data_IF_354495950144
#
_entry.id   IF_354495950144
#
_cell.length_a   1.000
_cell.length_b   1.000
_cell.length_c   1.000
_cell.angle_alpha   90.00
_cell.angle_beta   90.00
_cell.angle_gamma   90.00
#
_symmetry.space_group_name_H-M   'P 1'
#
loop_
_entity.id
_entity.type
_entity.pdbx_description
1 polymer ?
#
# COMPACT_ATOMS: atom_id res chain seq x y z
N UNK A 1 10.56 30.27 9.60
CA UNK A 1 10.39 28.84 9.10
C UNK A 1 10.76 28.77 10.59
N UNK A 2 9.01 27.45 10.65
CA UNK A 2 8.58 26.64 11.95
C UNK A 2 9.35 25.36 11.67
N UNK A 3 10.21 25.02 12.48
CA UNK A 3 10.52 23.53 13.24
C UNK A 3 9.92 22.67 13.93
N UNK A 4 9.52 21.78 13.66
CA UNK A 4 8.77 20.62 14.91
C UNK A 4 9.30 19.37 15.04
N UNK A 5 9.37 19.03 16.13
CA UNK A 5 9.86 17.57 16.48
C UNK A 5 8.98 17.01 16.68
N UNK A 6 9.06 15.29 15.73
CA UNK A 6 8.01 14.51 15.85
C UNK A 6 9.20 13.24 16.35
N UNK A 7 8.25 12.70 17.56
CA UNK A 7 9.27 11.50 18.01
C UNK A 7 8.56 10.02 17.95
N UNK A 8 8.92 9.10 17.39
CA UNK A 8 8.67 7.33 17.31
C UNK A 8 9.14 6.91 18.17
N UNK A 9 8.12 5.74 18.69
CA UNK A 9 9.18 4.44 19.42
C UNK A 9 7.90 2.99 18.72
N UNK A 10 8.46 2.07 18.68
CA UNK A 10 7.50 1.00 18.61
C UNK A 10 8.09 0.24 20.34
N UNK A 11 6.66 -0.27 20.79
CA UNK A 11 6.30 -0.24 22.29
C UNK A 11 5.14 -1.48 22.63
N UNK A 12 5.42 -2.17 23.31
CA UNK A 12 4.38 -3.18 23.42
C UNK A 12 3.60 -2.48 24.52
N UNK A 13 2.04 -2.60 23.86
CA UNK A 13 1.26 -2.75 24.18
C UNK A 13 0.31 -3.97 24.76
N UNK A 14 -0.58 -3.66 25.72
CA UNK A 14 -1.11 -4.91 26.76
C UNK A 14 -2.47 -4.95 26.34
N UNK A 15 -3.18 -5.58 25.60
CA UNK A 15 -4.67 -5.78 25.60
C UNK A 15 -5.01 -5.52 27.15
N UNK A 16 -6.19 -5.26 27.34
CA UNK A 16 -7.06 -5.08 28.61
C UNK A 16 -7.68 -6.31 28.87
N UNK A 17 -8.21 -6.71 27.86
CA UNK A 17 -9.23 -8.00 28.11
C UNK A 17 -7.96 -9.05 27.86
N UNK A 18 -7.70 -9.63 26.68
CA UNK A 18 -6.93 -10.86 26.19
C UNK A 18 -5.96 -10.96 27.11
N UNK A 19 -5.08 -9.84 27.71
CA UNK A 19 -3.55 -9.67 28.22
C UNK A 19 -2.28 -9.84 27.61
N UNK A 20 -2.99 -10.36 26.29
CA UNK A 20 -1.54 -10.68 25.55
C UNK A 20 -1.26 -9.31 25.08
N UNK A 21 0.44 -9.21 24.49
CA UNK A 21 1.34 -8.09 24.29
C UNK A 21 1.27 -8.31 23.18
N UNK A 22 1.12 -6.53 22.14
CA UNK A 22 0.98 -6.68 20.70
C UNK A 22 1.68 -5.21 20.79
N UNK A 23 2.97 -5.15 19.63
CA UNK A 23 3.47 -3.87 19.11
C UNK A 23 2.80 -3.26 18.68
N UNK A 24 2.63 -2.08 19.13
CA UNK A 24 2.13 -0.81 18.65
C UNK A 24 3.57 0.42 18.25
N UNK A 25 2.84 1.38 17.30
CA UNK A 25 3.61 2.34 17.20
C UNK A 25 3.19 3.66 18.08
N UNK A 26 4.50 4.77 18.69
CA UNK A 26 3.62 5.88 19.32
C UNK A 26 4.69 6.72 18.60
N UNK A 27 3.56 7.69 18.39
CA UNK A 27 3.99 9.14 17.71
C UNK A 27 3.88 10.16 18.84
N UNK A 28 4.44 11.20 19.10
CA UNK A 28 4.47 12.28 20.03
C UNK A 28 5.30 13.24 19.60
N UNK A 29 4.30 14.15 19.84
CA UNK A 29 5.34 15.70 19.38
C UNK A 29 4.50 16.76 20.55
N UNK A 30 4.64 18.23 20.58
CA UNK A 30 4.43 18.97 20.96
C UNK A 30 3.07 19.58 21.18
N UNK A 31 2.31 19.65 21.66
CA UNK A 31 0.97 19.63 21.36
C UNK A 31 0.21 21.00 21.03
N UNK A 32 1.72 22.20 21.25
CA UNK A 32 1.23 23.19 20.86
C UNK A 32 1.65 23.65 19.24
N UNK A 33 2.10 22.33 18.32
CA UNK A 33 2.64 22.66 16.69
C UNK A 33 1.70 21.79 16.29
N UNK A 34 1.70 21.93 14.93
CA UNK A 34 0.97 21.72 14.04
C UNK A 34 1.57 20.91 13.21
N UNK A 35 1.57 19.55 13.92
CA UNK A 35 2.71 18.13 13.69
C UNK A 35 1.40 17.01 13.10
N UNK A 36 0.40 16.89 13.38
CA UNK A 36 -0.27 16.04 12.93
C UNK A 36 -1.72 16.51 12.55
N UNK A 37 -2.25 17.27 12.01
CA UNK A 37 -3.59 17.90 11.18
C UNK A 37 -4.55 16.66 11.27
N UNK A 38 -4.79 15.52 11.99
CA UNK A 38 -5.82 14.70 11.74
C UNK A 38 -6.97 15.11 12.85
N UNK A 39 -7.99 14.87 12.26
CA UNK A 39 -9.68 14.42 12.81
C UNK A 39 -9.16 13.31 14.45
N UNK A 40 -9.68 14.07 15.59
CA UNK A 40 -9.45 13.52 16.76
C UNK A 40 -8.69 13.87 17.32
N UNK A 41 -7.07 14.62 16.48
CA UNK A 41 -6.18 14.87 17.85
C UNK A 41 -6.15 16.12 18.21
N UNK A 42 -6.85 17.28 16.91
CA UNK A 42 -7.35 18.61 17.68
C UNK A 42 -8.54 18.54 18.93
N UNK A 43 -9.28 17.74 18.96
CA UNK A 43 -9.96 17.69 19.52
C UNK A 43 -10.08 17.22 21.15
N UNK A 44 -8.61 17.24 21.51
CA UNK A 44 -8.42 16.67 21.99
C UNK A 44 -7.22 16.59 22.95
N UNK A 45 -6.66 17.77 22.78
CA UNK A 45 -5.80 18.45 23.02
C UNK A 45 -5.55 18.71 24.34
N UNK A 46 -6.42 19.42 24.72
CA UNK A 46 -6.52 19.33 26.42
C UNK A 46 -6.49 18.71 27.32
N UNK A 47 -6.49 17.31 26.99
CA UNK A 47 -6.64 15.80 27.58
C UNK A 47 -5.27 15.56 27.96
N UNK A 48 -4.70 15.20 26.54
CA UNK A 48 -3.53 14.78 26.08
C UNK A 48 -2.30 15.38 27.14
N UNK A 49 -2.33 16.94 27.62
CA UNK A 49 -1.94 17.26 28.75
C UNK A 49 -1.72 16.55 29.75
N UNK A 50 -2.71 15.64 30.25
CA UNK A 50 -2.43 15.03 31.44
C UNK A 50 -1.59 14.29 31.37
N UNK A 51 -1.14 13.92 32.44
CA UNK A 51 -0.31 12.43 32.68
C UNK A 51 -0.66 11.25 32.19
N UNK A 52 0.28 9.93 31.66
CA UNK A 52 0.20 8.79 31.45
C UNK A 52 -1.24 8.60 30.77
N UNK A 53 -1.43 9.81 29.37
CA UNK A 53 -2.56 9.45 28.67
C UNK A 53 -2.20 9.38 27.37
N UNK A 54 -3.02 8.86 26.31
CA UNK A 54 -2.65 9.10 24.69
C UNK A 54 -4.22 8.48 23.61
N UNK A 55 -4.04 8.75 22.57
CA UNK A 55 -4.91 8.75 21.85
C UNK A 55 -4.81 7.45 21.09
N UNK A 56 -5.97 6.35 20.72
CA UNK A 56 -5.76 5.37 19.99
C UNK A 56 -6.24 5.54 18.80
N UNK A 57 -5.93 4.68 17.58
CA UNK A 57 -6.21 4.88 16.56
C UNK A 57 -7.20 3.70 16.61
N UNK A 58 -8.68 4.36 16.07
CA UNK A 58 -9.96 3.45 15.69
C UNK A 58 -9.92 2.46 14.39
N UNK A 59 -8.36 2.36 13.69
CA UNK A 59 -8.08 1.36 12.61
C UNK A 59 -6.95 0.51 12.94
N UNK A 60 -6.36 0.65 14.21
CA UNK A 60 -6.12 -0.42 14.72
C UNK A 60 -6.34 -2.10 14.49
N UNK A 61 -6.05 -2.49 14.45
CA UNK A 61 -6.27 -4.52 14.49
C UNK A 61 -6.58 -4.70 16.23
N UNK A 62 -8.21 -5.90 15.58
CA UNK A 62 -8.92 -6.39 16.64
C UNK A 62 -7.94 -6.63 18.08
N UNK A 63 -6.51 -6.98 17.44
CA UNK A 63 -5.64 -7.81 18.63
C UNK A 63 -5.35 -6.63 20.12
N UNK A 64 -5.30 -5.70 19.79
CA UNK A 64 -5.20 -4.05 20.57
C UNK A 64 -6.10 -4.45 21.51
N UNK A 65 -7.41 -4.60 21.33
CA UNK A 65 -8.43 -4.83 22.51
C UNK A 65 -9.28 -3.18 21.83
N UNK A 66 -10.46 -2.85 22.93
CA UNK A 66 -11.12 -1.95 22.64
C UNK A 66 -10.63 -0.74 22.51
N UNK A 67 -11.13 0.24 21.74
CA UNK A 67 -10.60 1.72 21.22
C UNK A 67 -11.34 2.47 21.53
N UNK A 68 -11.86 2.90 22.61
CA UNK A 68 -12.66 3.84 23.13
C UNK A 68 -12.21 4.71 24.76
N UNK A 69 -12.15 5.81 24.31
CA UNK A 69 -12.22 6.45 25.55
C UNK A 69 -12.24 6.11 27.10
N UNK A 70 -11.52 6.01 27.86
CA UNK A 70 -11.81 5.37 29.47
C UNK A 70 -11.13 4.01 29.42
N UNK A 71 -10.58 3.32 28.39
CA UNK A 71 -9.69 2.35 28.70
C UNK A 71 -8.43 2.48 29.27
N UNK A 72 -7.92 1.96 30.29
CA UNK A 72 -7.12 1.86 31.19
C UNK A 72 -6.15 0.37 30.77
N UNK A 73 -5.22 0.66 30.05
CA UNK A 73 -4.38 -0.59 30.19
C UNK A 73 -2.88 -0.33 30.48
N UNK A 74 -1.78 -1.29 29.84
CA UNK A 74 -0.33 -1.41 30.15
C UNK A 74 0.53 -0.60 28.53
N UNK A 75 1.21 0.30 28.59
CA UNK A 75 2.03 0.62 27.49
C UNK A 75 3.73 0.52 27.78
N UNK A 76 4.45 -0.24 27.18
CA UNK A 76 5.53 -0.48 27.93
C UNK A 76 5.87 -0.84 29.48
N UNK A 77 5.15 -2.32 29.35
CA UNK A 77 4.81 -2.14 31.26
C UNK A 77 4.24 -1.43 31.91
N UNK A 78 4.34 -0.19 31.87
CA UNK A 78 3.24 0.94 32.83
C UNK A 78 1.77 1.23 32.17
N UNK A 79 1.13 1.27 33.02
CA UNK A 79 -0.32 2.03 33.03
C UNK A 79 -0.54 3.38 32.02
N UNK A 80 -1.35 3.17 31.20
CA UNK A 80 -1.74 4.58 30.64
C UNK A 80 -3.10 4.52 30.43
N UNK A 81 -3.72 5.77 29.96
CA UNK A 81 -5.74 5.87 30.08
C UNK A 81 -5.72 6.39 28.25
N UNK A 82 -6.49 5.99 27.83
CA UNK A 82 -6.96 6.46 26.92
C UNK A 82 -8.39 7.59 26.42
N UNK A 83 -7.73 8.51 26.17
CA UNK A 83 -8.58 9.83 26.08
C UNK A 83 -9.29 9.99 25.41
N UNK A 84 -9.33 9.51 24.15
CA UNK A 84 -9.80 9.85 22.86
C UNK A 84 -9.43 8.85 21.82
N UNK A 85 -9.89 9.30 20.75
CA UNK A 85 -9.32 8.38 19.35
C UNK A 85 -9.36 9.30 17.88
N UNK A 86 -8.64 8.33 16.96
CA UNK A 86 -8.31 9.41 16.07
C UNK A 86 -7.97 8.06 14.90
N UNK A 87 -8.22 8.77 13.22
CA UNK A 87 -7.98 7.65 12.18
C UNK A 87 -6.99 7.71 11.33
N UNK A 88 -5.86 6.39 11.46
CA UNK A 88 -4.90 6.74 10.61
C UNK A 88 -4.71 5.11 9.72
N UNK A 89 -4.61 4.68 10.49
CA UNK A 89 -4.79 2.97 9.64
C UNK A 89 -3.47 2.48 10.20
N UNK A 90 -3.29 1.33 10.07
CA UNK A 90 -2.06 0.11 10.07
C UNK A 90 -0.89 0.30 8.18
N UNK A 91 0.44 0.71 9.04
CA UNK A 91 1.17 0.26 7.85
C UNK A 91 2.10 -1.40 8.16
N UNK A 92 3.31 -1.39 7.45
CA UNK A 92 3.76 -2.61 7.70
C UNK A 92 5.17 -1.74 9.13
N UNK A 93 5.25 -0.99 9.33
CA UNK A 93 6.12 -0.78 10.84
C UNK A 93 5.26 -0.37 12.28
N UNK A 94 3.22 0.05 11.91
CA UNK A 94 2.90 0.07 12.76
C UNK A 94 2.25 -0.96 13.74
N UNK A 95 2.82 -2.30 13.60
CA UNK A 95 2.69 -3.15 13.38
C UNK A 95 1.12 -3.46 13.75
N UNK A 96 0.48 -3.14 14.84
CA UNK A 96 -1.37 -3.65 15.28
C UNK A 96 -1.76 -2.58 15.42
N UNK A 97 -1.30 -0.84 15.14
CA UNK A 97 -2.11 0.15 15.53
C UNK A 97 -1.11 1.15 16.08
N UNK A 98 -1.56 2.61 16.15
CA UNK A 98 -0.82 3.88 16.49
C UNK A 98 -1.16 4.36 17.74
N UNK A 99 -0.82 5.07 18.54
CA UNK A 99 -1.05 6.16 19.65
C UNK A 99 -0.59 7.31 18.87
N UNK A 100 -1.15 8.18 19.54
CA UNK A 100 -0.36 9.59 20.11
C UNK A 100 -0.57 10.08 21.18
N UNK A 101 0.63 10.81 21.42
CA UNK A 101 0.77 11.66 22.99
C UNK A 101 1.47 12.62 23.12
N UNK A 102 1.70 13.66 23.79
CA UNK A 102 2.43 14.58 23.98
C UNK A 102 4.05 14.42 24.12
N UNK A 103 4.98 15.31 23.57
CA UNK A 103 6.27 14.88 23.77
C UNK A 103 6.77 14.54 25.12
N UNK A 104 5.77 15.32 26.29
CA UNK A 104 6.55 15.10 27.62
C UNK A 104 5.54 13.80 28.22
N UNK A 105 4.78 13.11 27.69
CA UNK A 105 4.37 11.95 28.50
C UNK A 105 5.31 10.82 27.41
N UNK A 106 5.77 10.92 26.07
CA UNK A 106 6.60 10.48 25.47
C UNK A 106 8.27 10.64 26.47
N UNK A 107 8.69 11.46 27.00
CA UNK A 107 9.89 11.40 27.76
C UNK A 107 8.97 10.48 29.40
N UNK A 108 8.23 10.76 29.70
CA UNK A 108 8.09 10.10 30.95
C UNK A 108 8.36 8.29 30.68
N UNK A 109 7.72 7.60 29.31
CA UNK A 109 7.62 6.89 29.21
C UNK A 109 9.15 6.14 28.82
N UNK A 110 9.79 6.81 28.04
CA UNK A 110 11.19 6.42 27.32
C UNK A 110 12.35 6.89 27.90
N UNK A 111 12.39 7.96 28.24
CA UNK A 111 13.85 8.70 28.68
C UNK A 111 14.76 7.70 29.20
N UNK A 112 14.08 6.23 29.96
CA UNK A 112 15.03 5.42 30.86
C UNK A 112 15.17 4.25 30.03
N UNK A 113 14.91 3.76 28.74
CA UNK A 113 14.72 3.28 28.08
C UNK A 113 15.29 2.25 26.87
N UNK A 114 16.50 2.93 26.91
CA UNK A 114 17.49 2.49 25.64
C UNK A 114 18.58 1.73 26.17
N UNK A 115 19.63 0.93 25.73
CA UNK A 115 20.81 0.52 26.21
C UNK A 115 21.62 1.87 26.33
N UNK A 116 22.35 2.03 27.55
CA UNK A 116 23.51 3.21 27.52
C UNK A 116 23.73 4.04 26.66
N UNK A 117 23.41 4.10 25.51
CA UNK A 117 23.78 5.23 24.71
C UNK A 117 22.60 6.12 23.98
N UNK A 118 21.35 5.75 24.32
CA UNK A 118 20.39 6.69 23.64
C UNK A 118 19.23 6.89 24.96
N UNK A 119 19.65 7.76 25.58
CA UNK A 119 18.96 8.38 26.36
C UNK A 119 17.37 9.67 25.79
N UNK A 120 16.53 9.04 25.86
CA UNK A 120 15.68 9.97 25.10
C UNK A 120 15.58 11.46 25.75
N UNK A 121 15.56 12.18 25.09
CA UNK A 121 15.20 13.39 25.22
C UNK A 121 14.39 14.25 24.28
N UNK A 122 14.20 15.95 24.62
CA UNK A 122 13.85 16.81 23.89
C UNK A 122 15.00 17.02 22.56
N UNK A 123 16.27 16.84 22.17
CA UNK A 123 17.16 17.13 21.72
C UNK A 123 17.22 15.57 21.00
N UNK A 124 16.70 14.67 21.63
CA UNK A 124 16.84 13.28 20.38
C UNK A 124 15.24 13.21 19.51
N UNK A 125 14.83 13.72 18.70
CA UNK A 125 14.07 14.10 17.67
C UNK A 125 14.36 13.22 16.83
N UNK A 126 13.43 12.04 16.14
CA UNK A 126 13.70 11.53 15.25
C UNK A 126 13.22 11.96 13.75
N UNK A 127 12.27 13.15 13.45
CA UNK A 127 11.77 13.54 12.61
C UNK A 127 12.02 15.01 12.90
N UNK A 128 12.20 15.67 12.64
CA UNK A 128 12.41 17.43 11.91
C UNK A 128 11.89 18.02 11.18
N UNK A 129 10.61 18.50 11.55
CA UNK A 129 9.36 18.93 10.11
C UNK A 129 9.65 20.47 10.19
N UNK A 130 9.94 20.93 8.66
CA UNK A 130 10.16 21.94 8.72
C UNK A 130 9.01 22.58 7.59
N UNK A 131 8.48 23.55 8.14
CA UNK A 131 6.87 24.43 7.86
C UNK A 131 7.72 25.83 6.58
N UNK A 132 7.25 25.46 5.42
CA UNK A 132 7.87 26.29 4.33
C UNK A 132 6.70 27.25 3.57
N UNK A 133 7.10 28.32 3.35
CA UNK A 133 6.47 29.61 3.19
C UNK A 133 5.65 28.91 1.47
N UNK A 134 4.33 29.31 1.17
CA UNK A 134 3.61 29.15 -0.14
C UNK A 134 5.20 29.63 -1.19
N UNK A 135 5.84 29.05 -2.17
CA UNK A 135 6.38 29.85 -3.52
C UNK A 135 7.61 29.71 -2.86
N UNK A 136 8.51 29.18 -1.64
CA UNK A 136 9.26 28.73 -1.38
C UNK A 136 10.15 28.01 -2.13
N UNK A 137 11.34 27.94 -2.66
CA UNK A 137 12.02 26.92 -2.89
C UNK A 137 13.09 26.23 -2.21
N UNK A 138 11.75 25.08 -2.04
CA UNK A 138 12.48 24.00 -1.34
C UNK A 138 13.68 23.15 -1.57
N UNK A 139 14.11 23.45 -2.88
CA UNK A 139 14.98 22.16 -3.38
C UNK A 139 16.87 23.15 -2.44
N UNK A 140 16.59 24.44 -2.92
CA UNK A 140 17.82 25.45 -2.36
C UNK A 140 17.49 25.65 -1.17
N UNK A 141 16.86 25.15 -0.35
CA UNK A 141 16.66 25.26 1.33
C UNK A 141 16.80 23.54 1.62
N UNK A 142 16.47 22.37 1.03
CA UNK A 142 17.41 21.38 1.05
C UNK A 142 19.07 21.21 0.91
N UNK A 143 19.43 21.66 -0.11
CA UNK A 143 20.32 22.24 0.05
C UNK A 143 21.55 22.75 0.91
N UNK A 144 21.10 24.10 1.15
CA UNK A 144 21.65 24.47 2.34
C UNK A 144 21.66 24.13 3.62
N UNK A 145 20.47 23.16 3.61
CA UNK A 145 20.39 22.62 5.08
C UNK A 145 21.68 21.55 5.10
N UNK A 146 21.37 20.72 4.55
CA UNK A 146 22.40 19.71 3.95
C UNK A 146 24.20 20.09 4.38
N UNK A 147 24.27 21.27 2.96
CA UNK A 147 25.70 22.24 4.00
C UNK A 147 26.12 22.30 5.03
N UNK A 148 24.96 22.51 5.61
CA UNK A 148 25.34 23.37 7.14
C UNK A 148 25.26 22.35 8.82
N UNK A 149 24.21 21.09 8.17
CA UNK A 149 23.64 20.12 9.26
C UNK A 149 24.92 18.22 9.06
N UNK A 150 25.25 18.32 10.20
CA UNK A 150 26.23 17.32 9.88
C UNK A 150 25.73 15.83 9.19
N UNK A 151 26.50 14.97 8.75
CA UNK A 151 26.37 14.13 7.63
C UNK A 151 25.12 12.77 8.32
N UNK A 152 24.79 12.70 9.50
CA UNK A 152 24.04 11.77 9.76
C UNK A 152 22.46 12.43 9.58
N UNK A 153 22.61 13.71 9.25
CA UNK A 153 20.98 14.32 9.07
C UNK A 153 20.74 14.05 7.33
N UNK A 154 19.62 13.36 7.66
CA UNK A 154 19.12 13.70 5.75
C UNK A 154 18.01 14.60 5.58
N UNK A 155 18.28 15.37 5.01
CA UNK A 155 17.21 16.26 5.05
C UNK A 155 16.56 16.21 3.53
N UNK A 156 15.16 16.21 3.62
CA UNK A 156 14.53 15.49 1.87
C UNK A 156 13.21 16.53 1.94
N UNK A 157 12.54 16.47 0.69
CA UNK A 157 11.28 16.53 0.71
C UNK A 157 10.14 15.57 1.54
N UNK A 158 9.06 15.99 1.77
CA UNK A 158 8.21 15.04 2.34
C UNK A 158 7.49 14.57 1.33
N UNK A 159 6.99 15.33 0.15
CA UNK A 159 6.40 14.07 -1.13
C UNK A 159 7.05 14.86 -1.93
N UNK A 160 6.83 14.58 -3.39
CA UNK A 160 6.96 15.05 -4.93
C UNK A 160 7.97 14.08 -5.73
N UNK A 161 9.03 14.91 -5.24
CA UNK A 161 10.45 13.97 -6.04
C UNK A 161 11.07 12.80 -5.61
N UNK A 162 11.50 11.76 -7.01
CA UNK A 162 12.27 10.63 -6.28
C UNK A 162 13.06 10.74 -5.11
N UNK A 163 13.64 12.13 -4.73
CA UNK A 163 14.21 12.01 -3.15
C UNK A 163 13.86 12.12 -2.19
N UNK A 164 12.30 12.41 -2.40
CA UNK A 164 11.40 12.75 -1.02
C UNK A 164 11.13 11.16 -0.29
N UNK A 165 11.18 12.02 1.45
CA UNK A 165 10.25 10.99 2.27
C UNK A 165 9.35 9.98 2.03
N UNK A 166 8.42 10.58 1.10
CA UNK A 166 7.41 9.33 0.25
C UNK A 166 8.39 8.61 -0.27
N UNK A 167 8.77 8.39 -1.48
CA UNK A 167 9.68 7.79 -2.14
C UNK A 167 10.90 7.17 -1.48
N UNK A 168 11.73 7.71 -0.87
CA UNK A 168 12.43 6.43 0.03
C UNK A 168 11.58 5.52 1.12
N UNK A 169 10.53 5.50 1.46
CA UNK A 169 10.22 5.12 2.25
C UNK A 169 9.34 3.50 1.37
N UNK A 170 9.04 4.27 0.16
CA UNK A 170 8.51 3.09 -0.16
C UNK A 170 9.53 2.21 -0.99
N UNK A 171 10.46 2.58 -1.69
CA UNK A 171 11.98 1.79 -1.88
C UNK A 171 12.32 1.22 -0.78
N UNK A 172 12.40 1.71 0.35
CA UNK A 172 12.93 0.71 1.50
C UNK A 172 11.94 -0.41 1.87
N UNK A 173 10.08 -0.45 1.69
CA UNK A 173 9.08 -1.21 1.84
C UNK A 173 9.45 -2.42 0.84
N UNK A 174 9.61 -1.68 -0.59
CA UNK A 174 10.45 -3.06 -1.56
C UNK A 174 11.17 -3.68 -1.43
N UNK A 175 12.72 -2.94 -1.22
CA UNK A 175 13.72 -3.34 -1.16
C UNK A 175 14.25 -4.39 0.31
N UNK A 176 13.85 -3.64 1.38
CA UNK A 176 14.13 -4.39 2.56
C UNK A 176 13.04 -5.42 2.99
N UNK A 177 11.73 -5.44 2.57
CA UNK A 177 11.13 -6.59 2.18
C UNK A 177 10.89 -7.77 1.67
N UNK A 178 11.03 -8.93 1.56
CA UNK A 178 10.62 -9.86 0.71
C UNK A 178 9.35 -10.24 0.35
N UNK A 179 8.50 -9.15 1.24
CA UNK A 179 6.73 -9.05 0.65
C UNK A 179 7.05 -8.37 -1.23
N UNK A 180 7.72 -7.70 -1.40
CA UNK A 180 7.38 -7.34 -3.13
C UNK A 180 7.52 -8.44 -3.70
N UNK A 181 9.44 -8.84 -3.65
CA UNK A 181 9.19 -10.29 -4.32
C UNK A 181 8.53 -11.68 -4.06
N UNK A 182 7.59 -11.83 -3.11
CA UNK A 182 6.51 -12.61 -3.47
C UNK A 182 5.51 -11.91 -3.92
N UNK A 183 4.85 -10.55 -3.76
CA UNK A 183 3.70 -10.25 -4.62
C UNK A 183 3.96 -10.60 -6.04
N UNK A 184 5.20 -10.21 -6.43
CA UNK A 184 5.67 -9.82 -8.01
C UNK A 184 5.64 -10.95 -7.96
N UNK A 185 6.69 -12.15 -7.76
CA UNK A 185 5.73 -13.43 -8.28
C UNK A 185 4.99 -14.25 -8.72
N UNK A 186 4.03 -14.05 -7.69
CA UNK A 186 2.55 -14.88 -7.71
C UNK A 186 1.76 -14.00 -8.81
N UNK A 187 1.92 -12.34 -8.79
CA UNK A 187 1.14 -11.76 -10.08
C UNK A 187 1.78 -12.33 -11.32
N UNK A 188 3.70 -12.22 -11.40
CA UNK A 188 3.48 -12.77 -12.76
C UNK A 188 3.46 -14.27 -12.98
N UNK A 189 3.44 -15.60 -12.04
CA UNK A 189 2.67 -16.80 -12.00
C UNK A 189 1.41 -16.46 -12.62
N UNK A 190 0.46 -15.84 -11.86
CA UNK A 190 -1.01 -15.68 -12.38
C UNK A 190 -0.94 -14.74 -13.83
N UNK A 191 -0.13 -14.15 -14.11
CA UNK A 191 -0.37 -13.18 -15.56
C UNK A 191 0.24 -14.47 -16.63
N UNK A 192 0.77 -15.28 -16.41
CA UNK A 192 1.26 -16.61 -17.07
C UNK A 192 0.03 -17.61 -17.48
N UNK A 193 0.16 -18.21 -15.77
CA UNK A 193 -1.36 -18.94 -16.21
C UNK A 193 -2.52 -18.62 -16.63
N UNK A 194 -3.02 -17.15 -16.70
CA UNK A 194 -4.14 -16.41 -17.59
C UNK A 194 -3.58 -16.61 -19.06
N UNK A 195 -2.36 -16.28 -19.76
CA UNK A 195 -2.34 -16.21 -20.84
C UNK A 195 -2.48 -17.82 -21.61
N UNK A 196 -2.03 -18.51 -20.80
CA UNK A 196 -2.37 -20.01 -21.40
C UNK A 196 -3.77 -20.67 -21.01
N UNK A 197 -4.41 -20.10 -20.04
CA UNK A 197 -6.38 -20.24 -20.53
C UNK A 197 -6.08 -19.38 -21.32
N UNK A 198 -6.35 -18.16 -21.05
CA UNK A 198 -6.88 -17.91 -23.16
C UNK A 198 -6.60 -17.94 -24.05
N UNK A 199 -5.34 -18.59 -24.56
CA UNK A 199 -4.49 -19.34 -25.26
C UNK A 199 -5.44 -20.85 -25.12
N UNK A 200 -5.73 -21.44 -24.69
CA UNK A 200 -6.52 -23.01 -24.42
C UNK A 200 -7.97 -22.24 -25.20
N UNK A 201 -8.65 -21.33 -24.08
CA UNK A 201 -10.10 -20.80 -25.09
C UNK A 201 -9.84 -20.57 -26.19
N UNK A 202 -9.27 -19.71 -26.96
CA UNK A 202 -8.86 -19.32 -28.01
C UNK A 202 -9.04 -20.11 -28.74
N UNK A 203 -7.73 -20.80 -28.56
CA UNK A 203 -7.69 -22.27 -29.75
C UNK A 203 -8.32 -23.05 -30.04
N UNK A 204 -9.31 -24.05 -28.84
CA UNK A 204 -9.99 -24.07 -28.71
C UNK A 204 -11.29 -24.14 -29.58
N UNK A 205 -11.41 -22.86 -29.63
CA UNK A 205 -13.02 -22.23 -29.94
C UNK A 205 -12.84 -22.23 -31.63
N UNK A 206 -11.37 -21.73 -32.09
CA UNK A 206 -10.88 -21.66 -33.09
C UNK A 206 -11.07 -22.88 -33.72
N UNK A 207 -10.41 -23.54 -33.41
CA UNK A 207 -10.21 -25.33 -33.68
C UNK A 207 -11.89 -26.07 -34.06
N UNK A 208 -12.95 -25.34 -33.41
CA UNK A 208 -13.98 -26.18 -33.21
C UNK A 208 -14.92 -25.71 -34.69
N UNK A 209 -14.44 -24.26 -34.69
CA UNK A 209 -15.03 -23.40 -35.91
C UNK A 209 -14.35 -23.55 -37.55
N UNK A 210 -13.16 -24.51 -36.99
CA UNK A 210 -12.11 -24.04 -38.10
C UNK A 210 -12.75 -24.43 -39.78
N UNK A 211 -13.94 -25.78 -39.93
CA UNK A 211 -14.29 -26.05 -41.25
C UNK A 211 -15.21 -25.21 -41.67
N UNK A 212 -15.99 -23.70 -41.03
CA UNK A 212 -16.63 -22.51 -41.78
C UNK A 212 -15.14 -21.71 -41.87
N UNK A 213 -14.40 -21.59 -41.24
CA UNK A 213 -13.11 -20.65 -41.65
C UNK A 213 -12.86 -21.16 -42.82
N UNK A 214 -12.46 -22.40 -43.06
CA UNK A 214 -11.90 -23.48 -44.29
C UNK A 214 -12.88 -22.77 -45.47
N UNK A 215 -14.31 -22.82 -45.05
CA UNK A 215 -15.45 -22.41 -45.95
C UNK A 215 -15.04 -21.16 -46.63
N UNK A 216 -14.98 -19.92 -45.80
CA UNK A 216 -14.91 -18.31 -45.82
C UNK A 216 -13.47 -18.25 -46.70
N UNK A 217 -12.43 -18.87 -46.55
CA UNK A 217 -11.06 -18.93 -47.29
C UNK A 217 -11.12 -19.64 -48.15
N UNK A 218 -11.88 -20.71 -48.91
CA UNK A 218 -12.43 -21.02 -50.26
C UNK A 218 -13.40 -20.04 -50.85
N UNK A 219 -14.14 -19.15 -50.21
CA UNK A 219 -15.14 -18.04 -50.85
C UNK A 219 -13.92 -17.00 -51.40
N UNK A 220 -12.81 -16.93 -51.00
CA UNK A 220 -11.41 -15.61 -51.28
C UNK A 220 -11.51 -14.57 -50.22
N UNK A 221 -11.82 -14.84 -48.72
CA UNK A 221 -11.50 -14.26 -47.84
C UNK A 221 -9.93 -14.32 -47.36
N UNK A 222 -9.34 -13.17 -47.12
CA UNK A 222 -7.58 -13.32 -46.49
C UNK A 222 -7.84 -13.56 -45.27
N UNK A 223 -6.64 -14.15 -44.83
CA UNK A 223 -5.98 -14.51 -43.31
C UNK A 223 -5.93 -13.27 -42.05
N UNK A 224 -6.06 -12.03 -42.71
CA UNK A 224 -6.42 -10.83 -41.97
C UNK A 224 -7.91 -10.81 -41.46
N UNK A 225 -8.55 -10.62 -42.07
CA UNK A 225 -10.16 -11.49 -41.80
C UNK A 225 -10.39 -12.57 -40.79
N UNK A 226 -9.60 -13.39 -40.58
CA UNK A 226 -9.43 -14.00 -39.74
C UNK A 226 -9.42 -13.46 -38.45
N UNK A 227 -8.35 -13.14 -38.69
CA UNK A 227 -7.49 -12.34 -37.28
C UNK A 227 -8.28 -11.24 -36.80
N UNK A 228 -8.89 -10.38 -37.86
CA UNK A 228 -10.19 -9.87 -37.35
C UNK A 228 -11.21 -9.91 -36.62
N UNK A 229 -11.55 -11.18 -36.59
CA UNK A 229 -12.97 -11.90 -35.61
C UNK A 229 -12.42 -12.13 -34.54
N UNK A 230 -10.93 -13.18 -34.53
CA UNK A 230 -10.24 -13.57 -33.09
C UNK A 230 -9.95 -12.19 -32.16
N UNK A 231 -9.08 -10.51 -33.09
CA UNK A 231 -9.56 -9.62 -32.44
C UNK A 231 -10.21 -9.17 -31.40
N UNK A 232 -11.33 -8.98 -32.02
CA UNK A 232 -12.73 -8.94 -31.56
C UNK A 232 -13.35 -9.75 -30.29
N UNK A 233 -13.28 -10.96 -30.73
CA UNK A 233 -13.08 -11.76 -29.49
C UNK A 233 -12.34 -11.97 -28.13
N UNK A 234 -11.27 -11.12 -28.19
CA UNK A 234 -10.20 -11.17 -27.67
C UNK A 234 -10.40 -9.57 -27.01
N UNK A 235 -11.03 -8.61 -27.81
CA UNK A 235 -11.65 -7.82 -26.67
C UNK A 235 -12.90 -7.78 -25.76
N UNK A 236 -13.75 -8.44 -26.36
CA UNK A 236 -14.64 -8.72 -25.66
C UNK A 236 -14.66 -9.55 -24.34
N UNK A 237 -13.71 -10.48 -24.65
CA UNK A 237 -13.03 -11.59 -23.30
C UNK A 237 -12.62 -10.37 -22.50
N UNK A 238 -11.47 -9.42 -23.19
CA UNK A 238 -10.55 -8.82 -21.77
C UNK A 238 -11.76 -7.99 -21.30
N UNK A 239 -12.38 -7.29 -22.16
CA UNK A 239 -13.82 -6.54 -21.48
C UNK A 239 -14.56 -7.27 -20.14
N UNK A 240 -15.26 -8.26 -20.36
CA UNK A 240 -16.09 -9.20 -19.83
C UNK A 240 -15.18 -10.29 -18.97
N UNK A 241 -14.28 -10.24 -18.97
CA UNK A 241 -13.28 -10.29 -17.78
C UNK A 241 -13.10 -9.61 -16.80
N UNK A 242 -12.80 -8.32 -17.06
CA UNK A 242 -11.77 -6.97 -16.36
C UNK A 242 -13.06 -6.57 -15.21
N UNK A 243 -14.40 -6.19 -16.21
CA UNK A 243 -15.43 -5.63 -15.19
C UNK A 243 -15.60 -6.66 -13.92
N UNK A 244 -15.86 -7.80 -13.51
CA UNK A 244 -15.88 -8.61 -12.67
C UNK A 244 -14.46 -8.50 -11.71
N UNK A 245 -13.57 -8.74 -12.58
CA UNK A 245 -12.52 -9.16 -11.91
C UNK A 245 -12.36 -7.78 -11.01
N UNK A 246 -12.36 -6.44 -11.50
CA UNK A 246 -12.08 -5.30 -10.16
C UNK A 246 -13.62 -5.17 -9.61
N UNK A 247 -14.86 -6.03 -9.80
CA UNK A 247 -15.87 -5.55 -8.94
C UNK A 247 -14.85 -6.95 -7.88
N UNK A 248 -14.80 -8.04 -8.08
CA UNK A 248 -14.09 -9.15 -7.21
C UNK A 248 -13.17 -8.30 -6.14
N UNK A 249 -11.61 -8.05 -7.11
CA UNK A 249 -10.65 -7.21 -6.27
C UNK A 249 -11.02 -6.21 -5.31
N UNK A 250 -11.99 -5.15 -5.49
CA UNK A 250 -12.36 -4.17 -4.55
C UNK A 250 -13.09 -4.53 -3.62
N UNK A 251 -13.68 -5.90 -3.52
CA UNK A 251 -14.64 -6.62 -2.54
C UNK A 251 -13.59 -7.20 -1.72
N UNK A 252 -12.73 -7.72 -2.33
CA UNK A 252 -11.26 -8.51 -1.40
C UNK A 252 -10.28 -6.99 -0.94
N UNK A 253 -10.55 -5.85 -1.89
CA UNK A 253 -9.34 -4.85 -0.78
C UNK A 253 -10.39 -4.20 0.24
N UNK A 254 -11.56 -4.25 0.23
CA UNK A 254 -12.48 -3.35 1.72
C UNK A 254 -12.22 -5.03 2.68
N UNK A 255 -12.39 -5.84 2.43
CA UNK A 255 -12.51 -7.06 3.18
C UNK A 255 -11.39 -7.27 4.06
N UNK A 256 -10.11 -7.59 3.04
CA UNK A 256 -8.43 -7.38 3.44
C UNK A 256 -8.12 -6.20 4.06
N UNK A 257 -8.51 -5.43 4.18
CA UNK A 257 -8.54 -3.65 5.17
C UNK A 257 -9.01 -3.94 6.21
N UNK A 258 -10.25 -4.25 5.71
CA UNK A 258 -11.18 -4.45 7.78
C UNK A 258 -10.44 -5.55 8.52
N UNK A 259 -9.84 -6.48 7.75
CA UNK A 259 -9.35 -7.43 8.88
C UNK A 259 -7.87 -7.26 8.95
N UNK A 260 -7.00 -7.09 8.34
CA UNK A 260 -5.54 -6.64 8.30
C UNK A 260 -5.31 -5.34 8.95
N UNK A 261 -5.93 -4.80 8.80
CA UNK A 261 -6.03 -2.94 8.96
C UNK A 261 -5.09 -1.98 8.28
N UNK A 262 -4.81 -2.47 7.32
CA UNK A 262 -3.66 -2.03 6.31
C UNK A 262 -4.64 -1.22 4.91
N UNK A 263 -4.26 0.11 4.79
CA UNK A 263 -4.73 0.63 3.45
C UNK A 263 -5.02 0.57 2.49
N UNK A 264 -5.06 -0.94 1.66
CA UNK A 264 -5.19 -1.06 0.05
C UNK A 264 -5.85 0.03 -0.60
N UNK A 265 -4.99 0.86 -1.05
CA UNK A 265 -5.47 2.36 -2.41
C UNK A 265 -6.09 1.25 -3.78
N UNK A 266 -6.82 1.48 -4.18
CA UNK A 266 -6.94 1.15 -5.90
C UNK A 266 -6.78 2.90 -6.63
N UNK A 267 -5.73 2.72 -7.05
CA UNK A 267 -5.55 3.97 -7.72
C UNK A 267 -6.33 3.71 -9.26
N UNK A 268 -6.91 4.84 -10.43
CA UNK A 268 -7.28 5.04 -11.31
C UNK A 268 -5.89 4.71 -12.16
N UNK A 269 -4.86 4.96 -12.07
CA UNK A 269 -3.42 4.24 -12.81
C UNK A 269 -3.06 2.76 -12.84
N UNK A 270 -3.20 2.16 -11.82
CA UNK A 270 -3.22 0.82 -11.40
C UNK A 270 -3.83 0.08 -12.35
N UNK A 271 -5.17 0.33 -11.95
CA UNK A 271 -6.39 0.04 -12.51
C UNK A 271 -6.68 0.03 -14.27
N UNK A 272 -6.09 0.93 -14.85
CA UNK A 272 -5.58 0.73 -15.81
C UNK A 272 -4.69 0.33 -16.24
N UNK A 273 -3.43 0.51 -16.04
CA UNK A 273 -2.12 -0.55 -16.02
C UNK A 273 -2.97 -2.30 -16.06
N UNK A 274 -3.55 -2.42 -15.24
CA UNK A 274 -4.11 -3.34 -14.79
C UNK A 274 -4.54 -4.05 -16.46
N UNK A 275 -5.93 -3.47 -16.63
CA UNK A 275 -6.43 -3.57 -17.75
C UNK A 275 -5.72 -3.48 -19.24
N UNK A 276 -4.79 -2.93 -19.59
CA UNK A 276 -3.91 -3.10 -20.64
C UNK A 276 -3.12 -4.08 -20.60
N UNK A 277 -2.50 -4.81 -19.92
CA UNK A 277 -2.08 -5.78 -19.10
C UNK A 277 -2.56 -7.10 -19.51
N UNK A 278 -3.94 -7.34 -19.26
CA UNK A 278 -4.98 -7.96 -19.35
C UNK A 278 -4.89 -8.17 -21.11
N UNK A 279 -5.34 -6.76 -21.66
CA UNK A 279 -6.19 -6.38 -22.89
C UNK A 279 -4.88 -7.15 -23.92
N UNK A 280 -3.00 -6.62 -23.57
CA UNK A 280 -2.24 -7.15 -23.91
C UNK A 280 -2.28 -8.40 -24.78
N UNK A 281 -2.26 -9.53 -23.11
CA UNK A 281 -2.34 -11.08 -22.83
C UNK A 281 -3.45 -11.19 -23.41
N UNK A 282 -4.63 -10.96 -23.85
CA UNK A 282 -5.55 -11.34 -24.59
C UNK A 282 -5.49 -11.17 -26.51
N UNK A 283 -5.15 -10.00 -26.67
CA UNK A 283 -4.29 -9.94 -28.36
C UNK A 283 -3.26 -10.88 -28.22
N UNK A 284 -2.21 -10.99 -27.33
CA UNK A 284 -1.15 -11.91 -27.68
C UNK A 284 -1.42 -13.49 -28.05
N UNK A 285 -2.45 -13.85 -26.72
CA UNK A 285 -3.01 -15.45 -26.87
C UNK A 285 -3.86 -15.69 -28.36
N UNK A 286 -4.28 -14.82 -28.79
CA UNK A 286 -5.66 -14.92 -30.13
C UNK A 286 -4.87 -14.93 -31.12
N UNK A 287 -3.56 -14.07 -31.41
CA UNK A 287 -3.23 -14.14 -32.30
C UNK A 287 -2.02 -15.34 -32.51
N UNK A 288 -1.23 -16.07 -31.01
CA UNK A 288 -0.63 -17.52 -31.17
C UNK A 288 -1.84 -18.43 -31.60
N UNK A 289 -2.96 -18.17 -30.98
CA UNK A 289 -4.09 -19.16 -31.20
C UNK A 289 -4.30 -19.50 -32.86
N UNK A 290 -4.32 -18.62 -33.25
CA UNK A 290 -4.81 -18.06 -35.07
C UNK A 290 -4.16 -18.76 -36.16
N UNK A 291 -2.57 -18.39 -35.46
CA UNK A 291 -1.28 -18.53 -36.10
C UNK A 291 -0.90 -20.46 -36.20
N UNK A 292 -1.44 -20.57 -35.28
CA UNK A 292 -1.08 -22.36 -34.73
C UNK A 292 -2.08 -23.21 -35.81
N UNK A 293 -3.54 -22.76 -35.92
CA UNK A 293 -4.63 -23.11 -36.12
C UNK A 293 -4.21 -23.43 -37.93
N UNK A 294 -4.06 -21.95 -38.16
CA UNK A 294 -3.62 -21.59 -39.54
C UNK A 294 -2.21 -22.79 -40.69
N UNK A 295 -1.23 -23.01 -39.31
CA UNK A 295 -0.17 -23.58 -39.70
C UNK A 295 -0.74 -25.59 -39.86
N UNK A 296 -2.01 -26.16 -39.01
CA UNK A 296 -2.46 -27.15 -39.20
C UNK A 296 -2.70 -27.72 -40.94
N UNK A 297 -2.39 -28.71 -41.41
CA UNK A 297 -3.01 -29.31 -42.43
C UNK A 297 -4.06 -29.24 -43.03
N UNK A 298 -4.60 -28.15 -43.95
CA UNK A 298 -6.53 -28.49 -44.23
C UNK A 298 -6.64 -29.75 -44.98
N UNK A 299 -5.60 -30.84 -45.26
CA UNK A 299 -6.19 -32.06 -45.35
C UNK A 299 -6.48 -32.47 -43.92
N UNK A 300 -6.11 -32.83 -42.80
CA UNK A 300 -6.39 -33.45 -41.49
C UNK A 300 -7.68 -32.91 -41.29
N UNK A 301 -8.83 -32.31 -41.65
CA UNK A 301 -10.04 -31.55 -41.24
C UNK A 301 -10.93 -32.34 -41.70
N UNK A 302 -11.03 -32.72 -43.07
CA UNK A 302 -11.75 -33.57 -43.90
C UNK A 302 -11.30 -35.63 -43.51
N UNK A 303 -10.72 -35.66 -42.84
CA UNK A 303 -10.68 -36.94 -42.67
C UNK A 303 -11.48 -37.21 -40.99
#
# INVERSE_FOLDING_TARGET
>A
QDAYALYISDVRWKNPITRQTRPVRVLAFNLADPVLPLTGVAENLEQLKMPNTALIDTRARAEIGPREAGVITELADREIRIVGSFSLGTDFASGNGNLIMSDQNFLRYFANRGPEEDERSFATADIGLIKVEPGADVEALIQQMQATLPNDVKVMHRSGPSNSLEAQERDYWRDSTNIAFVFSLLTTMSFFVGIILVYQILYTDVADHWSEYATLKAMGYTNFFLLGIVIQEAVILSLLGFIPGVLISRLLYNGAGNVTGLVFLMTPERILNIYLLSFAMCLISGAIAVRKVQSTDPAEVFS
#
